data_IF_653649078220
#
_entry.id   IF_653649078220
#
_cell.length_a   1.000
_cell.length_b   1.000
_cell.length_c   1.000
_cell.angle_alpha   90.00
_cell.angle_beta   90.00
_cell.angle_gamma   90.00
#
_symmetry.space_group_name_H-M   'P 1'
#
loop_
_entity.id
_entity.type
_entity.pdbx_description
1 polymer ?
#
# COMPACT_ATOMS: atom_id res chain seq x y z
N UNK A 1 5.84 -6.40 1.61
CA UNK A 1 4.44 -6.48 2.40
C UNK A 1 4.12 -5.87 3.78
N UNK A 2 5.16 -6.20 5.07
CA UNK A 2 5.22 -4.95 6.03
C UNK A 2 4.79 -3.91 6.06
N UNK A 3 5.38 -2.84 4.95
CA UNK A 3 5.38 -1.24 5.25
C UNK A 3 3.83 -1.07 4.55
N UNK A 4 3.53 -1.80 3.66
CA UNK A 4 2.00 -1.60 2.87
C UNK A 4 1.29 -1.72 3.90
N UNK A 5 0.73 -2.47 4.87
CA UNK A 5 -0.20 -2.28 5.87
C UNK A 5 -0.01 -1.31 6.94
N UNK A 6 1.32 -1.17 7.32
CA UNK A 6 1.54 0.13 7.95
C UNK A 6 0.56 1.05 7.95
N UNK A 7 0.76 1.81 6.89
CA UNK A 7 -0.33 3.06 6.51
C UNK A 7 -1.78 2.65 6.10
N UNK A 8 -2.33 1.46 5.81
CA UNK A 8 -3.82 1.47 6.73
C UNK A 8 -3.92 1.14 7.89
N UNK A 9 -3.07 0.74 8.61
CA UNK A 9 -2.93 0.72 10.20
C UNK A 9 -2.78 2.21 10.96
N UNK A 10 -2.01 2.99 10.16
CA UNK A 10 -1.89 4.16 10.75
C UNK A 10 -3.07 5.09 10.73
N UNK A 11 -4.18 5.28 9.55
CA UNK A 11 -5.40 5.86 9.66
C UNK A 11 -6.37 5.77 11.32
N UNK A 12 -5.91 3.66 11.31
CA UNK A 12 -6.77 3.67 12.92
C UNK A 12 -5.73 4.22 14.27
N UNK A 13 -3.90 4.55 14.03
CA UNK A 13 -3.13 4.08 15.13
C UNK A 13 -2.97 5.43 15.38
N UNK A 14 -2.90 5.80 17.15
CA UNK A 14 -2.51 7.36 17.85
C UNK A 14 -1.05 7.76 17.63
N UNK A 15 -0.72 7.87 16.51
CA UNK A 15 0.35 8.34 15.81
C UNK A 15 0.83 9.71 16.20
N UNK A 16 1.87 10.01 16.50
CA UNK A 16 2.42 11.64 15.94
C UNK A 16 2.41 11.84 14.52
N UNK A 17 2.10 13.22 14.55
CA UNK A 17 2.23 14.46 13.19
C UNK A 17 3.92 14.02 12.96
N UNK A 18 4.85 13.80 14.00
CA UNK A 18 6.58 13.44 13.78
C UNK A 18 6.61 12.24 13.07
N UNK A 19 5.69 11.11 13.53
CA UNK A 19 6.34 9.94 12.51
C UNK A 19 5.64 9.84 11.52
N UNK A 20 4.36 10.09 11.27
CA UNK A 20 3.44 10.33 9.80
C UNK A 20 4.51 11.52 8.84
N UNK A 21 5.77 11.87 9.75
CA UNK A 21 5.66 13.25 8.51
C UNK A 21 7.28 12.30 8.18
N UNK A 22 7.55 11.63 9.25
CA UNK A 22 9.41 10.58 8.97
C UNK A 22 8.64 9.99 8.47
N UNK A 23 7.84 8.74 7.96
CA UNK A 23 7.21 7.92 7.30
C UNK A 23 6.90 8.95 5.38
N UNK A 24 6.55 9.81 5.65
CA UNK A 24 6.54 10.52 4.20
C UNK A 24 7.59 11.18 3.59
N UNK A 25 8.71 11.39 4.48
CA UNK A 25 10.31 11.12 3.77
C UNK A 25 11.04 10.54 3.25
N UNK A 26 10.58 8.93 4.43
CA UNK A 26 11.47 7.78 3.68
C UNK A 26 10.72 7.19 2.67
N UNK A 27 9.15 7.30 2.49
CA UNK A 27 8.44 7.11 0.59
C UNK A 27 9.01 7.93 -0.18
N UNK A 28 9.56 9.24 0.35
CA UNK A 28 10.19 10.30 -0.95
C UNK A 28 11.32 10.14 -1.58
N UNK A 29 12.04 9.80 -0.13
CA UNK A 29 13.69 8.97 -0.45
C UNK A 29 13.86 7.90 -1.25
N UNK A 30 12.38 6.62 -0.95
CA UNK A 30 12.97 5.22 -1.67
C UNK A 30 11.85 5.45 -2.99
N UNK A 31 11.32 6.33 -3.48
CA UNK A 31 10.46 6.79 -4.45
C UNK A 31 11.39 7.65 -5.78
N UNK A 32 11.14 6.98 -7.34
CA UNK A 32 12.02 7.78 -8.20
C UNK A 32 11.36 9.26 -7.98
N UNK A 33 10.07 9.72 -8.22
CA UNK A 33 9.50 10.98 -7.58
C UNK A 33 8.82 11.02 -6.61
N UNK A 34 8.70 12.42 -6.34
CA UNK A 34 8.20 13.09 -4.43
C UNK A 34 6.63 12.48 -4.76
N UNK A 35 6.43 11.84 -3.65
CA UNK A 35 5.10 11.16 -3.76
C UNK A 35 4.29 12.44 -3.09
N UNK A 36 4.74 12.97 -1.95
CA UNK A 36 4.27 14.13 -1.34
C UNK A 36 4.99 15.12 -1.53
N UNK A 37 4.57 17.01 -1.50
CA UNK A 37 5.47 18.03 -1.95
C UNK A 37 4.80 18.63 -0.61
N UNK A 38 5.88 19.32 -0.11
CA UNK A 38 5.75 20.13 0.61
C UNK A 38 5.97 21.81 0.71
N UNK A 39 4.66 22.45 0.85
CA UNK A 39 5.00 24.11 0.79
C UNK A 39 5.99 24.28 1.59
N UNK A 40 7.34 24.97 1.26
CA UNK A 40 8.07 25.55 2.20
C UNK A 40 7.51 27.25 2.84
N UNK A 41 6.97 26.78 3.63
CA UNK A 41 7.24 28.55 4.43
C UNK A 41 6.08 29.83 3.39
N UNK A 42 5.44 30.08 4.65
CA UNK A 42 4.64 31.21 4.57
C UNK A 42 3.37 31.30 5.45
N UNK A 43 3.05 32.60 5.89
CA UNK A 43 2.68 33.40 6.80
C UNK A 43 1.64 32.54 7.36
N UNK A 44 0.93 31.68 6.55
CA UNK A 44 -0.75 31.03 7.21
C UNK A 44 -0.25 29.41 7.05
N UNK A 45 0.70 28.88 6.69
CA UNK A 45 0.70 27.57 6.48
C UNK A 45 0.65 26.76 5.63
N UNK A 46 2.42 25.76 5.69
CA UNK A 46 3.04 25.37 4.68
C UNK A 46 1.95 24.21 4.56
N UNK A 47 0.96 23.84 3.87
CA UNK A 47 0.48 23.14 3.08
C UNK A 47 1.12 21.25 2.49
N UNK A 48 0.74 20.21 2.97
CA UNK A 48 1.32 19.06 1.58
C UNK A 48 0.09 19.10 0.85
N UNK A 49 0.44 18.48 -0.29
CA UNK A 49 -0.44 18.07 -1.50
C UNK A 49 0.67 16.42 -2.52
N UNK A 50 -0.45 15.94 -2.19
CA UNK A 50 0.08 14.27 -3.08
C UNK A 50 0.26 15.09 -4.52
N UNK A 51 1.76 13.92 -5.29
CA UNK A 51 1.81 14.75 -6.41
C UNK A 51 0.87 13.44 -7.34
N UNK A 52 1.12 13.69 -8.51
CA UNK A 52 0.57 12.97 -9.54
C UNK A 52 1.01 11.36 -9.79
N UNK A 53 2.44 11.12 -9.25
CA UNK A 53 3.06 10.00 -9.34
C UNK A 53 2.29 9.48 -8.06
N UNK A 54 2.50 10.31 -6.69
CA UNK A 54 1.97 9.45 -5.54
C UNK A 54 0.54 9.28 -5.22
N UNK A 55 -0.98 9.57 -6.28
CA UNK A 55 -1.74 9.36 -6.31
C UNK A 55 -1.64 8.29 -7.07
N UNK A 56 -1.01 7.61 -8.08
CA UNK A 56 -0.35 6.65 -9.08
C UNK A 56 0.20 5.62 -8.17
N UNK A 57 1.05 5.72 -7.44
CA UNK A 57 1.61 5.01 -5.86
C UNK A 57 0.47 4.52 -5.90
N UNK A 58 -0.62 5.30 -4.94
CA UNK A 58 -1.82 4.45 -4.14
C UNK A 58 -2.78 4.01 -4.85
N UNK A 59 -2.99 4.29 -6.11
CA UNK A 59 -3.88 3.59 -7.54
C UNK A 59 -3.39 2.24 -7.45
N UNK A 60 -1.65 2.10 -7.23
CA UNK A 60 -1.28 0.78 -8.08
C UNK A 60 -1.24 -0.59 -6.90
N UNK A 61 -0.84 0.30 -5.58
CA UNK A 61 -0.79 -0.35 -3.79
C UNK A 61 -2.07 -1.01 -3.57
N UNK A 62 -3.31 -0.12 -4.48
CA UNK A 62 -4.41 -0.79 -3.73
C UNK A 62 -4.88 -1.82 -4.45
N UNK A 63 -4.34 -1.82 -5.92
CA UNK A 63 -4.57 -2.88 -6.84
C UNK A 63 -3.68 -4.18 -6.42
N UNK A 64 -2.34 -4.02 -5.93
CA UNK A 64 -1.37 -5.04 -5.15
C UNK A 64 -2.03 -5.79 -3.93
N UNK A 65 -2.57 -4.84 -3.30
CA UNK A 65 -3.30 -5.39 -1.85
C UNK A 65 -4.74 -6.30 -2.20
N UNK A 66 -5.34 -5.55 -3.09
CA UNK A 66 -6.81 -6.63 -3.49
C UNK A 66 -6.25 -8.20 -4.26
N UNK A 67 -4.99 -8.00 -5.05
CA UNK A 67 -4.62 -9.50 -5.54
C UNK A 67 -4.04 -10.05 -4.47
N UNK A 68 -2.98 -9.75 -3.65
CA UNK A 68 -2.54 -10.35 -2.51
C UNK A 68 -3.97 -10.51 -1.35
N UNK A 69 -4.39 -10.31 -0.87
CA UNK A 69 -5.77 -10.47 -0.40
C UNK A 69 -6.52 -11.64 -1.14
N UNK A 70 -7.22 -11.53 -2.50
CA UNK A 70 -7.60 -12.50 -3.35
C UNK A 70 -6.53 -13.77 -3.43
N UNK A 71 -5.34 -13.97 -3.36
CA UNK A 71 -4.30 -15.51 -3.06
C UNK A 71 -4.44 -15.52 -2.02
N UNK A 72 -4.69 -15.28 -0.61
CA UNK A 72 -4.76 -15.52 0.63
C UNK A 72 -6.16 -16.11 0.65
N UNK A 73 -7.50 -16.01 0.20
CA UNK A 73 -8.82 -16.26 0.18
C UNK A 73 -8.74 -17.59 -0.26
N UNK A 74 -7.95 -17.54 -1.32
CA UNK A 74 -7.77 -18.96 -2.47
C UNK A 74 -6.94 -20.00 -1.18
N UNK A 75 -6.14 -19.61 -1.02
CA UNK A 75 -5.30 -20.51 0.00
C UNK A 75 -5.52 -20.90 1.25
N UNK A 76 -6.42 -19.87 1.56
CA UNK A 76 -6.72 -20.97 3.19
C UNK A 76 -8.22 -21.63 2.70
N UNK A 77 -8.97 -21.66 1.69
CA UNK A 77 -10.30 -22.21 1.94
C UNK A 77 -10.00 -23.48 1.29
N UNK A 78 -9.65 -24.26 1.52
CA UNK A 78 -9.13 -25.88 1.18
C UNK A 78 -9.60 -26.92 2.73
N UNK A 79 -10.07 -28.00 2.21
CA UNK A 79 -10.28 -29.24 3.17
C UNK A 79 -9.01 -30.24 3.40
N UNK A 80 -8.74 -30.22 1.80
CA UNK A 80 -7.68 -31.65 1.40
C UNK A 80 -6.13 -31.05 0.44
N UNK A 81 -5.63 -31.64 0.49
CA UNK A 81 -4.66 -31.58 -0.55
C UNK A 81 -4.81 -31.43 -2.53
N UNK A 82 -6.18 -31.97 -2.70
CA UNK A 82 -6.81 -32.14 -4.02
C UNK A 82 -7.49 -30.42 -3.83
N UNK A 83 -8.06 -30.27 -3.16
CA UNK A 83 -8.81 -29.09 -3.02
C UNK A 83 -7.58 -27.97 -3.78
N UNK A 84 -6.79 -27.43 -2.35
CA UNK A 84 -5.86 -27.11 -2.62
C UNK A 84 -4.88 -26.70 -3.84
N UNK A 85 -4.69 -27.71 -4.62
CA UNK A 85 -3.96 -28.18 -5.91
C UNK A 85 -5.41 -27.03 -6.79
N UNK A 86 -6.25 -27.53 -6.94
CA UNK A 86 -6.66 -27.14 -7.70
C UNK A 86 -7.24 -25.21 -7.68
N UNK A 87 -7.16 -24.95 -6.10
CA UNK A 87 -7.27 -23.98 -5.90
C UNK A 87 -5.95 -23.21 -6.94
N UNK A 88 -4.87 -23.71 -6.65
CA UNK A 88 -3.44 -23.00 -7.34
C UNK A 88 -4.16 -22.87 -8.72
N UNK A 89 -4.02 -23.84 -9.18
CA UNK A 89 -4.25 -24.10 -10.65
C UNK A 89 -5.15 -23.65 -11.10
N UNK A 90 -6.47 -22.64 -10.63
CA UNK A 90 -7.32 -22.19 -10.46
C UNK A 90 -6.42 -20.59 -10.71
N UNK A 91 -5.49 -20.18 -9.55
CA UNK A 91 -5.27 -18.85 -9.89
C UNK A 91 -4.08 -18.68 -10.59
N UNK A 92 -3.84 -20.09 -11.19
CA UNK A 92 -2.74 -19.66 -12.26
C UNK A 92 -3.22 -19.26 -13.47
N UNK A 93 -4.21 -19.91 -13.72
CA UNK A 93 -5.25 -19.27 -15.02
C UNK A 93 -5.74 -18.16 -14.74
N UNK A 94 -5.98 -17.63 -13.69
CA UNK A 94 -6.52 -16.24 -13.52
C UNK A 94 -5.07 -15.13 -13.88
N UNK A 95 -4.19 -16.02 -13.81
CA UNK A 95 -2.82 -15.15 -13.75
C UNK A 95 -2.49 -15.03 -15.63
N UNK A 96 -2.73 -16.08 -16.12
CA UNK A 96 -1.90 -16.43 -17.64
C UNK A 96 -3.25 -15.72 -18.68
#
# INVERSE_FOLDING_TARGET
MRQALYLKQQKKMKMSYKAAWDDIQNINQHSPTIVVQTATGGKNGGGSKISDYGKELIETFDLLQGFIHNLEDNLKNFENLTDLRENIQTLQKKLS
#
